data_IF_859724177945
#
_entry.id   IF_859724177945
#
_cell.length_a   1.000
_cell.length_b   1.000
_cell.length_c   1.000
_cell.angle_alpha   90.00
_cell.angle_beta   90.00
_cell.angle_gamma   90.00
#
_symmetry.space_group_name_H-M   'P 1'
#
loop_
_entity.id
_entity.type
_entity.pdbx_description
1 polymer ?
#
# COMPACT_ATOMS: atom_id res chain seq x y z
N UNK A 1 4.25 23.94 -2.26
CA UNK A 1 2.92 23.23 -3.26
C UNK A 1 2.18 23.54 -2.34
N UNK A 2 0.84 24.07 -3.40
CA UNK A 2 -0.61 24.70 -2.91
C UNK A 2 -1.53 23.60 -2.75
N UNK A 3 -1.77 22.84 -2.48
CA UNK A 3 -3.21 22.40 -2.04
C UNK A 3 -4.10 22.85 -2.37
N UNK A 4 -4.63 23.38 -3.34
CA UNK A 4 -5.63 23.74 -4.37
C UNK A 4 -7.14 23.10 -4.31
N UNK A 5 -7.79 23.06 -2.96
CA UNK A 5 -9.06 22.55 -3.01
C UNK A 5 -9.91 23.21 -4.18
N UNK A 6 -10.20 22.70 -5.54
CA UNK A 6 -11.05 23.26 -6.02
C UNK A 6 -12.42 23.16 -6.09
N UNK A 7 -13.18 24.14 -5.72
CA UNK A 7 -14.92 24.07 -5.92
C UNK A 7 -15.14 23.48 -7.17
N UNK A 8 -15.39 22.25 -7.32
CA UNK A 8 -16.29 21.77 -8.48
C UNK A 8 -17.54 22.06 -8.09
N UNK A 9 -17.97 22.54 -8.76
CA UNK A 9 -19.66 23.25 -8.64
C UNK A 9 -20.61 21.35 -9.63
N UNK A 10 -20.27 20.67 -8.81
CA UNK A 10 -21.60 19.22 -8.72
C UNK A 10 -23.04 19.88 -8.57
N UNK A 11 -23.55 19.83 -9.45
CA UNK A 11 -24.94 19.98 -9.15
C UNK A 11 -26.03 18.91 -8.77
N UNK A 12 -25.45 17.96 -8.26
CA UNK A 12 -25.82 17.10 -7.40
C UNK A 12 -24.52 17.11 -6.18
N UNK A 13 -25.03 17.07 -4.94
CA UNK A 13 -24.01 16.75 -4.36
C UNK A 13 -24.04 15.65 -4.14
N UNK A 14 -22.23 14.45 -3.55
CA UNK A 14 -22.34 13.52 -3.43
C UNK A 14 -22.41 13.22 -2.05
N UNK A 15 -23.05 12.16 -2.08
CA UNK A 15 -23.16 11.42 -0.03
C UNK A 15 -21.94 11.31 0.58
N UNK A 16 -20.96 10.95 0.16
CA UNK A 16 -19.04 10.95 0.34
C UNK A 16 -18.73 11.25 -0.23
N UNK A 17 -17.57 11.79 -0.16
CA UNK A 17 -16.65 12.49 -0.77
C UNK A 17 -15.11 11.23 -0.21
N UNK A 18 -14.39 10.90 -1.26
CA UNK A 18 -13.05 10.34 -0.69
C UNK A 18 -11.79 11.22 -1.16
N UNK A 19 -10.94 11.70 -0.10
CA UNK A 19 -9.21 12.11 -0.04
C UNK A 19 -9.00 11.00 -1.07
N UNK A 20 -7.99 11.44 -2.10
CA UNK A 20 -7.31 11.12 -2.70
C UNK A 20 -5.99 11.65 -3.21
N UNK A 21 -4.66 10.50 -3.40
CA UNK A 21 -3.43 11.28 -3.96
C UNK A 21 -3.88 10.73 -5.26
N UNK A 22 -2.62 11.70 -6.19
CA UNK A 22 -2.29 11.61 -7.49
C UNK A 22 -1.59 10.49 -8.06
N UNK A 23 -0.82 9.77 -7.22
CA UNK A 23 -0.23 8.07 -7.67
C UNK A 23 -0.56 7.72 -6.31
N UNK A 24 -2.01 6.77 -6.80
CA UNK A 24 -2.39 5.70 -6.22
C UNK A 24 -3.55 4.89 -7.54
N UNK A 25 -3.72 3.41 -7.16
CA UNK A 25 -4.01 3.04 -8.10
C UNK A 25 -5.29 2.07 -7.00
N UNK A 26 -6.37 2.40 -7.41
CA UNK A 26 -7.66 1.11 -6.60
C UNK A 26 -7.45 -0.42 -7.15
N UNK A 27 -7.10 -0.74 -6.40
CA UNK A 27 -7.17 -2.20 -6.01
C UNK A 27 -8.18 -2.66 -7.12
N UNK A 28 -7.98 -4.36 -7.26
CA UNK A 28 -9.01 -5.10 -7.71
C UNK A 28 -10.40 -5.37 -7.23
N UNK A 29 -12.08 -4.78 -7.77
CA UNK A 29 -12.71 -4.78 -6.69
C UNK A 29 -13.06 -3.84 -5.74
N UNK A 30 -11.79 -3.22 -5.45
CA UNK A 30 -12.09 -2.15 -4.62
C UNK A 30 -13.24 -0.97 -4.47
N UNK A 31 -14.18 -0.59 -5.50
CA UNK A 31 -14.96 -0.08 -5.41
C UNK A 31 -16.13 -0.67 -5.04
N UNK A 32 -16.55 -2.03 -5.50
CA UNK A 32 -17.40 -2.90 -4.76
C UNK A 32 -17.19 -2.89 -2.91
N UNK A 33 -15.81 -3.58 -2.95
CA UNK A 33 -15.52 -3.24 -1.19
C UNK A 33 -15.89 -1.93 -0.42
N UNK A 34 -15.11 -1.06 -1.44
CA UNK A 34 -15.85 0.46 -0.75
C UNK A 34 -17.25 0.60 -0.69
N UNK A 35 -18.26 0.45 -1.32
CA UNK A 35 -19.98 0.09 -1.02
C UNK A 35 -19.43 -0.14 0.27
N UNK A 36 -19.49 -1.75 0.37
CA UNK A 36 -19.73 -3.09 0.92
C UNK A 36 -19.03 -1.59 3.10
N UNK A 37 -17.84 -1.36 2.93
CA UNK A 37 -17.30 -0.58 3.87
C UNK A 37 -18.39 0.77 4.31
N UNK A 38 -18.67 1.36 3.64
CA UNK A 38 -19.34 2.77 3.85
C UNK A 38 -20.64 1.95 4.64
N UNK A 39 -21.20 1.16 3.74
CA UNK A 39 -22.57 0.76 4.46
C UNK A 39 -22.24 0.09 5.82
N UNK A 40 -21.13 -0.92 6.43
CA UNK A 40 -20.92 -1.63 7.01
C UNK A 40 -20.51 -0.64 8.46
N UNK A 41 -19.45 0.42 7.95
CA UNK A 41 -19.57 1.65 8.80
C UNK A 41 -21.14 2.29 9.45
N UNK A 42 -21.64 2.17 8.29
CA UNK A 42 -22.62 2.76 8.68
C UNK A 42 -24.13 2.70 9.65
N UNK A 43 -23.66 1.23 9.27
CA UNK A 43 -24.18 0.25 10.34
C UNK A 43 -23.81 0.50 11.74
N UNK A 44 -22.91 0.60 12.15
CA UNK A 44 -22.01 0.61 13.01
C UNK A 44 -22.36 1.72 14.18
N UNK A 45 -22.11 3.08 13.06
CA UNK A 45 -22.74 4.37 13.77
C UNK A 45 -22.91 5.48 12.71
N UNK A 46 -23.94 5.76 12.34
CA UNK A 46 -24.90 6.75 11.59
C UNK A 46 -24.01 8.08 11.69
N UNK A 47 -23.53 8.14 12.20
CA UNK A 47 -22.85 9.20 12.60
C UNK A 47 -21.18 9.47 12.33
N UNK A 48 -20.41 8.45 11.97
CA UNK A 48 -18.86 8.07 11.92
C UNK A 48 -18.56 9.72 11.61
N UNK A 49 -17.27 10.08 11.64
CA UNK A 49 -16.56 11.12 11.23
C UNK A 49 -15.86 10.63 9.86
N UNK A 50 -14.92 9.70 9.85
CA UNK A 50 -14.49 9.29 8.15
C UNK A 50 -14.23 8.17 8.71
N UNK A 51 -13.90 7.56 7.58
CA UNK A 51 -13.81 5.89 7.04
C UNK A 51 -12.43 5.76 6.52
N UNK A 52 -11.44 5.39 6.83
CA UNK A 52 -10.13 4.75 6.37
C UNK A 52 -9.93 4.00 5.73
N UNK A 53 -9.30 3.58 4.60
CA UNK A 53 -9.28 2.60 3.69
C UNK A 53 -8.21 2.06 2.82
N UNK A 54 -7.47 2.88 3.75
CA UNK A 54 -5.66 3.29 2.77
C UNK A 54 -4.93 3.53 4.15
N UNK A 55 -3.86 4.86 3.63
CA UNK A 55 -2.43 5.19 4.65
C UNK A 55 -2.39 6.68 4.05
N UNK A 56 -1.54 7.24 4.56
CA UNK A 56 -1.34 8.52 3.78
C UNK A 56 -2.61 9.58 4.38
N UNK A 57 -2.52 10.32 3.17
CA UNK A 57 -3.48 11.36 3.23
C UNK A 57 -4.62 10.82 2.42
N UNK A 58 -4.17 9.32 1.56
CA UNK A 58 -5.18 8.23 0.86
C UNK A 58 -6.23 8.02 1.27
N UNK A 59 -6.95 7.59 0.59
CA UNK A 59 -8.22 6.60 1.16
C UNK A 59 -9.19 6.89 1.80
N UNK A 60 -9.32 8.37 2.24
CA UNK A 60 -10.39 8.30 3.71
C UNK A 60 -11.45 9.03 3.28
N UNK A 61 -12.64 8.42 3.65
CA UNK A 61 -13.78 8.60 2.83
C UNK A 61 -14.57 9.66 3.96
N UNK A 62 -15.30 10.32 3.64
CA UNK A 62 -16.06 11.62 4.25
C UNK A 62 -17.30 11.52 4.10
N UNK A 63 -18.30 12.02 4.68
CA UNK A 63 -20.19 12.64 3.94
C UNK A 63 -19.50 14.04 3.80
N UNK A 64 -20.13 14.22 3.34
CA UNK A 64 -19.75 15.67 2.02
C UNK A 64 -20.69 16.90 3.06
N UNK A 65 -20.87 16.33 3.88
CA UNK A 65 -21.39 17.24 5.16
C UNK A 65 -20.53 17.81 6.53
N UNK A 66 -19.11 17.17 6.00
CA UNK A 66 -17.70 17.40 6.79
C UNK A 66 -16.74 17.98 6.12
N UNK A 67 -17.04 17.93 5.08
CA UNK A 67 -16.21 18.32 4.57
C UNK A 67 -15.27 20.07 4.51
N UNK A 68 -16.75 20.75 3.94
CA UNK A 68 -16.39 22.50 5.12
C UNK A 68 -15.74 22.43 6.04
N UNK A 69 -15.53 21.41 7.17
CA UNK A 69 -15.09 21.39 8.74
C UNK A 69 -13.36 21.46 8.42
N UNK A 70 -13.00 20.27 7.71
CA UNK A 70 -11.75 19.63 7.28
C UNK A 70 -11.00 20.25 6.23
N UNK A 71 -11.92 21.04 5.71
CA UNK A 71 -11.44 22.16 4.36
C UNK A 71 -10.79 23.24 5.54
N UNK A 72 -11.33 24.16 5.76
CA UNK A 72 -11.06 25.24 6.92
C UNK A 72 -9.87 25.15 8.02
N UNK A 73 -10.22 23.55 8.77
CA UNK A 73 -9.01 22.98 9.42
C UNK A 73 -7.81 23.07 8.51
N UNK A 74 -7.41 22.11 7.27
CA UNK A 74 -6.36 22.27 6.28
C UNK A 74 -6.01 23.31 6.21
N UNK A 75 -6.58 24.25 5.73
CA UNK A 75 -6.33 25.34 5.15
C UNK A 75 -5.68 26.51 6.13
N UNK A 76 -6.33 26.33 7.53
CA UNK A 76 -5.86 27.26 9.19
C UNK A 76 -4.61 26.51 9.06
N UNK A 77 -4.51 25.38 8.93
CA UNK A 77 -3.16 24.93 9.59
C UNK A 77 -1.98 24.21 8.68
N UNK A 78 -2.21 24.32 7.49
CA UNK A 78 -1.39 23.64 6.41
C UNK A 78 0.48 24.38 6.31
N UNK A 79 0.18 25.15 6.95
CA UNK A 79 1.87 25.53 7.62
C UNK A 79 2.37 24.70 8.92
N UNK A 80 1.55 24.40 9.49
CA UNK A 80 2.16 23.91 10.81
C UNK A 80 2.73 22.12 10.71
N UNK A 81 1.63 21.28 9.74
CA UNK A 81 1.81 19.71 10.03
C UNK A 81 1.22 19.36 8.68
N UNK A 82 2.03 18.17 7.93
CA UNK A 82 1.80 17.41 6.97
C UNK A 82 0.43 17.37 6.79
N UNK A 83 -0.53 16.82 5.50
CA UNK A 83 -1.91 17.03 5.61
C UNK A 83 -2.94 15.38 6.44
N UNK A 84 -1.98 14.66 6.51
CA UNK A 84 -2.25 13.66 6.86
C UNK A 84 -2.50 13.63 8.89
N UNK A 85 -1.16 14.17 8.68
CA UNK A 85 -1.30 14.65 10.52
C UNK A 85 -2.44 15.57 10.74
N UNK A 86 -2.97 16.32 9.97
CA UNK A 86 -3.88 17.42 10.16
C UNK A 86 -5.32 16.85 10.11
N UNK A 87 -5.09 15.78 9.25
CA UNK A 87 -6.57 14.76 9.17
C UNK A 87 -6.89 14.14 10.61
N UNK A 88 -5.52 13.25 11.12
CA UNK A 88 -5.58 13.35 12.37
C UNK A 88 -6.27 13.57 13.07
N UNK A 89 -5.54 14.88 13.15
CA UNK A 89 -6.11 16.02 14.53
C UNK A 89 -7.75 16.58 14.45
N UNK A 90 -7.61 16.79 12.66
CA UNK A 90 -9.13 17.19 12.58
C UNK A 90 -10.46 15.57 13.41
N UNK A 91 -10.03 14.70 13.20
CA UNK A 91 -11.44 13.68 13.05
C UNK A 91 -11.07 12.86 14.91
N UNK A 92 -9.85 13.63 15.59
CA UNK A 92 -9.22 12.47 16.87
C UNK A 92 -9.69 13.54 17.48
N UNK A 93 -10.27 15.16 17.38
CA UNK A 93 -10.98 15.99 18.44
C UNK A 93 -9.69 16.80 19.40
N UNK A 94 -8.45 16.47 19.09
CA UNK A 94 -7.65 16.27 19.93
C UNK A 94 -7.29 18.44 20.21
N UNK A 95 -7.90 19.31 19.16
CA UNK A 95 -7.83 20.73 19.20
C UNK A 95 -9.42 21.12 19.36
N UNK A 96 -9.60 22.27 20.21
CA UNK A 96 -10.52 23.08 20.42
C UNK A 96 -11.48 23.53 19.19
N UNK A 97 -11.04 23.69 18.47
CA UNK A 97 -11.18 23.67 16.76
C UNK A 97 -11.77 22.90 16.16
N UNK A 98 -11.82 21.37 16.25
CA UNK A 98 -11.77 20.34 16.07
C UNK A 98 -12.98 19.42 16.97
N UNK A 99 -12.83 19.40 18.37
CA UNK A 99 -13.18 18.48 19.45
C UNK A 99 -14.97 18.94 19.27
N UNK A 100 -15.40 19.95 19.18
CA UNK A 100 -16.83 19.94 18.73
C UNK A 100 -17.47 18.89 17.73
N UNK A 101 -17.09 19.13 16.22
CA UNK A 101 -17.18 18.73 15.91
C UNK A 101 -17.01 16.84 15.44
N UNK A 102 -15.76 16.59 16.66
CA UNK A 102 -15.47 15.55 16.04
C UNK A 102 -15.91 14.57 17.59
N UNK A 103 -16.85 15.20 18.36
CA UNK A 103 -17.74 14.70 19.68
C UNK A 103 -18.61 13.84 18.90
N UNK A 104 -18.64 12.92 19.52
CA UNK A 104 -19.79 11.05 19.89
C UNK A 104 -19.61 11.05 18.46
N UNK A 105 -18.61 11.31 17.63
CA UNK A 105 -18.62 10.34 16.05
C UNK A 105 -17.70 9.39 16.30
N UNK A 106 -17.71 8.16 15.79
CA UNK A 106 -16.54 6.95 15.25
C UNK A 106 -15.63 7.77 14.05
N UNK A 107 -14.12 7.53 14.91
CA UNK A 107 -13.55 7.33 13.36
C UNK A 107 -13.30 5.83 13.07
N UNK A 108 -13.50 5.55 11.77
CA UNK A 108 -13.34 3.93 11.39
C UNK A 108 -12.87 3.43 10.39
N UNK A 109 -11.77 2.27 10.50
CA UNK A 109 -10.78 1.75 9.70
C UNK A 109 -11.48 0.32 9.27
N UNK A 110 -10.68 0.80 7.74
CA UNK A 110 -10.81 -0.80 7.41
C UNK A 110 -9.53 -1.70 7.44
N UNK A 111 -9.65 -2.87 7.76
CA UNK A 111 -8.24 -3.71 7.99
C UNK A 111 -7.41 -4.23 7.10
N UNK A 112 -7.92 -3.21 5.51
CA UNK A 112 -7.01 -4.18 4.78
C UNK A 112 -6.70 -2.94 3.70
N UNK A 113 -5.62 -2.74 3.40
CA UNK A 113 -5.40 -1.25 2.35
C UNK A 113 -6.23 -1.87 0.87
N UNK A 114 -6.57 -0.78 0.68
CA UNK A 114 -7.47 -0.74 -1.09
C UNK A 114 -6.81 -0.07 -1.96
N UNK A 115 -5.83 0.33 -1.76
CA UNK A 115 -4.98 1.43 -3.06
C UNK A 115 -3.73 0.55 -2.87
N UNK A 116 -2.86 0.69 -4.50
CA UNK A 116 -1.60 0.82 -4.72
C UNK A 116 -0.96 2.00 -4.95
N UNK A 117 -0.13 2.41 -4.32
CA UNK A 117 1.04 3.31 -4.67
C UNK A 117 2.06 2.88 -5.65
N UNK A 118 1.79 4.05 -6.68
CA UNK A 118 3.07 3.90 -7.62
C UNK A 118 3.79 5.12 -7.84
N UNK A 119 3.74 5.72 -6.77
CA UNK A 119 4.74 6.79 -6.76
C UNK A 119 6.02 6.41 -6.13
N UNK A 120 7.37 6.95 -6.96
CA UNK A 120 8.74 6.51 -6.14
C UNK A 120 8.77 7.21 -5.36
N UNK A 121 9.14 8.71 -5.09
CA UNK A 121 9.55 9.64 -4.23
C UNK A 121 8.41 10.29 -3.64
N UNK A 122 8.21 9.68 -2.24
CA UNK A 122 7.52 10.72 -1.34
C UNK A 122 7.89 11.94 -1.26
N UNK A 123 7.03 12.99 -0.28
CA UNK A 123 7.94 14.30 -0.04
C UNK A 123 8.71 14.39 1.00
N UNK A 124 8.01 13.27 1.87
CA UNK A 124 8.62 12.96 2.76
C UNK A 124 9.86 12.69 2.89
N UNK A 125 11.13 12.83 2.89
CA UNK A 125 12.49 11.84 2.65
C UNK A 125 12.45 10.56 3.68
N UNK A 126 11.48 9.79 3.29
CA UNK A 126 11.43 8.77 3.85
C UNK A 126 12.33 7.56 3.34
N UNK A 127 13.57 6.88 4.24
CA UNK A 127 13.87 5.87 3.84
C UNK A 127 13.71 5.01 2.92
N UNK A 128 14.44 4.69 1.48
CA UNK A 128 14.13 4.22 0.54
C UNK A 128 13.64 2.25 0.34
N UNK A 129 13.60 1.90 1.96
CA UNK A 129 13.42 0.67 2.36
C UNK A 129 11.62 0.22 3.20
N UNK A 130 11.16 1.50 3.14
CA UNK A 130 9.76 1.35 3.89
C UNK A 130 8.92 0.60 3.31
N UNK A 131 8.46 -0.63 3.77
CA UNK A 131 7.14 -1.18 2.82
C UNK A 131 6.11 -0.49 2.57
N UNK A 132 5.48 -0.62 1.29
CA UNK A 132 4.32 -0.21 0.95
C UNK A 132 3.28 -1.00 0.99
N UNK A 133 2.68 -0.98 1.77
CA UNK A 133 1.15 -2.09 2.05
C UNK A 133 0.89 -1.69 0.51
N UNK A 134 1.25 -3.60 -0.03
CA UNK A 134 0.42 -4.00 -1.23
C UNK A 134 -1.57 -3.45 -1.10
N UNK A 135 -1.91 -4.21 -2.69
CA UNK A 135 -4.09 -4.50 -2.06
C UNK A 135 -3.98 -5.72 -1.55
N UNK A 136 -4.83 -4.98 -0.37
CA UNK A 136 -5.50 -6.48 0.46
C UNK A 136 -4.74 -6.47 1.46
N UNK A 137 -3.41 -5.88 1.81
CA UNK A 137 -2.76 -6.00 2.70
C UNK A 137 -3.07 -5.20 3.98
N UNK A 138 -2.94 -5.95 5.58
CA UNK A 138 -2.99 -5.17 6.35
C UNK A 138 -2.59 -4.21 6.76
N UNK A 139 -3.58 -2.82 7.29
CA UNK A 139 -3.26 -1.45 7.22
C UNK A 139 -3.18 -1.44 8.88
N UNK A 140 -1.08 -1.55 9.50
CA UNK A 140 -1.51 -1.83 10.25
C UNK A 140 0.30 -0.60 10.70
N UNK A 141 1.23 -0.86 9.55
CA UNK A 141 2.58 -0.13 9.97
C UNK A 141 2.35 1.59 9.60
N UNK A 142 1.35 1.93 8.79
CA UNK A 142 1.22 2.99 8.07
C UNK A 142 0.60 4.27 8.68
N UNK A 143 -0.23 3.87 9.76
CA UNK A 143 -1.29 4.53 10.06
C UNK A 143 -0.63 5.15 11.95
N UNK A 144 -1.30 6.19 11.91
CA UNK A 144 -1.06 6.75 13.71
C UNK A 144 -1.57 5.65 14.95
N UNK A 145 -0.99 5.42 15.72
CA UNK A 145 -1.35 4.64 16.50
C UNK A 145 -2.51 4.39 16.90
N UNK A 146 -3.37 5.47 16.85
CA UNK A 146 -4.62 5.31 17.17
C UNK A 146 -5.46 5.21 15.50
N UNK A 147 -5.00 5.44 14.84
CA UNK A 147 -5.11 4.55 13.17
C UNK A 147 -5.28 3.69 13.18
N UNK A 148 -5.07 2.86 13.76
CA UNK A 148 -4.53 1.21 13.68
C UNK A 148 -5.39 0.61 13.64
N UNK A 149 -5.95 -0.47 12.67
CA UNK A 149 -7.05 -1.60 13.22
C UNK A 149 -7.30 -2.32 14.42
N UNK A 150 -7.72 -2.60 15.43
CA UNK A 150 -7.64 -3.37 16.34
C UNK A 150 -7.81 -5.10 16.30
N UNK A 151 -7.09 -5.74 15.97
CA UNK A 151 -7.41 -6.97 15.67
C UNK A 151 -7.53 -7.76 16.85
N UNK A 152 -7.27 -7.59 17.94
CA UNK A 152 -7.78 -7.94 19.20
C UNK A 152 -9.03 -7.75 19.72
N UNK A 153 -9.40 -6.44 19.66
CA UNK A 153 -10.90 -6.38 19.79
C UNK A 153 -11.96 -6.45 18.70
N UNK A 154 -11.47 -6.34 17.27
CA UNK A 154 -11.72 -6.98 16.45
C UNK A 154 -11.61 -8.11 15.62
N UNK A 155 -11.13 -9.47 16.17
CA UNK A 155 -10.82 -10.28 15.50
C UNK A 155 -11.37 -10.75 14.11
N UNK A 156 -12.55 -11.25 14.12
CA UNK A 156 -13.55 -11.48 12.94
C UNK A 156 -14.30 -10.81 12.11
N UNK A 157 -13.90 -9.12 11.99
CA UNK A 157 -14.65 -8.37 11.77
C UNK A 157 -13.37 -7.44 10.60
N UNK A 158 -14.10 -7.12 9.55
CA UNK A 158 -13.02 -5.93 9.03
C UNK A 158 -13.41 -4.29 9.00
N UNK A 159 -13.93 -3.98 10.01
CA UNK A 159 -14.19 -2.70 10.00
C UNK A 159 -14.17 -2.54 11.85
N UNK A 160 -12.79 -1.52 11.77
CA UNK A 160 -12.64 -1.23 13.34
C UNK A 160 -13.49 0.12 13.73
N UNK A 161 -14.16 0.43 15.05
CA UNK A 161 -14.45 -0.21 15.91
C UNK A 161 -15.59 -1.12 15.46
N UNK A 162 -15.87 -3.08 15.66
CA UNK A 162 -16.49 -3.56 15.53
C UNK A 162 -17.47 -3.78 15.64
N UNK A 163 -18.62 -3.08 16.73
CA UNK A 163 -19.47 -2.76 17.34
C UNK A 163 -20.27 -2.13 17.08
N UNK A 164 -21.77 -1.79 17.00
CA UNK A 164 -22.72 -0.67 17.27
C UNK A 164 -22.10 0.16 18.20
N UNK A 165 -21.77 1.11 18.16
CA UNK A 165 -21.34 2.07 19.06
C UNK A 165 -22.75 2.04 20.10
N UNK A 166 -22.76 1.16 21.10
CA UNK A 166 -23.81 2.02 22.62
C UNK A 166 -23.08 3.20 22.73
N UNK A 167 -23.68 4.12 22.43
CA UNK A 167 -23.42 5.39 22.80
C UNK A 167 -23.08 5.32 24.12
N UNK A 168 -22.25 5.54 24.45
CA UNK A 168 -21.80 5.22 26.26
C UNK A 168 -21.58 6.92 26.08
N UNK A 169 -22.90 7.39 27.05
CA UNK A 169 -22.81 8.54 28.09
C UNK A 169 -21.62 8.54 28.41
N UNK A 170 -20.91 9.39 28.35
CA UNK A 170 -19.67 9.80 29.50
C UNK A 170 -20.17 10.11 30.97
N UNK A 171 -19.88 9.18 31.87
CA UNK A 171 -20.48 9.26 33.46
C UNK A 171 -19.57 10.14 34.41
N UNK A 172 -18.65 11.61 33.13
CA UNK A 172 -17.68 12.02 33.86
C UNK A 172 -16.22 11.85 33.28
N UNK A 173 -15.61 12.46 32.29
CA UNK A 173 -13.97 12.60 33.13
C UNK A 173 -13.59 12.49 34.02
N UNK A 174 -12.97 11.41 34.46
CA UNK A 174 -11.99 11.42 36.13
C UNK A 174 -10.66 11.06 35.78
N UNK A 175 -10.36 10.30 34.97
CA UNK A 175 -9.09 9.75 34.38
C UNK A 175 -9.22 9.36 32.73
N UNK A 176 -7.87 10.45 32.18
CA UNK A 176 -7.71 9.79 30.71
C UNK A 176 -7.22 8.65 30.76
N UNK A 177 -7.21 7.96 29.44
CA UNK A 177 -6.98 6.77 29.07
C UNK A 177 -4.34 6.78 29.00
N UNK A 178 -4.33 6.14 29.76
CA UNK A 178 -2.65 6.16 30.28
C UNK A 178 -1.71 5.58 29.12
N UNK A 179 -1.57 6.52 28.33
CA UNK A 179 -0.46 6.85 27.81
C UNK A 179 -0.14 8.24 27.80
N UNK A 180 0.25 9.16 28.65
CA UNK A 180 0.81 10.62 28.54
C UNK A 180 2.03 10.42 27.39
N UNK A 181 2.19 10.92 25.86
CA UNK A 181 2.88 11.39 25.53
C UNK A 181 3.03 12.76 25.14
N UNK A 182 4.27 13.45 25.50
CA UNK A 182 4.64 14.87 26.06
C UNK A 182 4.99 15.23 24.64
N UNK A 183 4.48 16.54 24.19
CA UNK A 183 5.04 16.99 22.94
C UNK A 183 6.27 17.56 23.00
N UNK A 184 7.07 17.39 24.43
CA UNK A 184 8.16 17.66 24.53
C UNK A 184 9.69 16.56 24.04
N UNK A 185 9.12 15.23 23.38
CA UNK A 185 10.19 14.50 22.56
C UNK A 185 10.16 14.89 21.19
N UNK A 186 9.40 15.53 20.34
CA UNK A 186 9.51 16.02 19.20
C UNK A 186 9.67 18.10 19.08
N UNK A 187 9.64 18.56 20.10
CA UNK A 187 10.05 19.89 20.17
C UNK A 187 11.85 20.04 19.68
N UNK A 188 12.24 19.43 19.96
CA UNK A 188 14.10 19.62 19.56
C UNK A 188 14.56 19.38 18.23
N UNK A 189 13.46 18.14 17.81
CA UNK A 189 14.10 18.15 16.15
C UNK A 189 14.50 18.75 15.08
N UNK A 190 15.28 19.08 15.00
CA UNK A 190 15.54 20.85 13.32
C UNK A 190 15.22 19.91 12.31
N UNK A 191 13.97 19.97 11.89
CA UNK A 191 13.73 19.93 10.25
C UNK A 191 14.92 20.69 9.49
N UNK A 192 15.63 19.71 8.11
CA UNK A 192 16.39 20.60 7.50
C UNK A 192 16.08 21.19 6.10
N UNK A 193 15.94 22.36 5.41
CA UNK A 193 15.75 22.68 4.87
C UNK A 193 15.39 22.01 3.35
N UNK A 194 14.49 21.53 2.47
CA UNK A 194 14.83 21.17 1.37
C UNK A 194 14.90 22.48 0.28
N UNK A 195 16.70 22.74 0.24
CA UNK A 195 17.12 23.60 -0.62
C UNK A 195 18.43 22.71 -1.25
N UNK A 196 18.98 21.26 -0.87
CA UNK A 196 19.78 20.73 -1.55
C UNK A 196 19.63 20.40 -3.17
N UNK A 197 21.08 21.12 -3.51
CA UNK A 197 20.69 20.90 -5.15
C UNK A 197 21.34 19.96 -5.99
N UNK A 198 21.62 18.65 -4.87
CA UNK A 198 21.66 17.17 -5.41
C UNK A 198 20.37 16.81 -6.13
N UNK A 199 19.16 17.34 -5.34
CA UNK A 199 18.02 17.01 -5.60
C UNK A 199 17.46 17.65 -7.20
N UNK A 200 17.93 18.79 -7.49
CA UNK A 200 17.85 19.39 -8.93
C UNK A 200 18.00 18.59 -9.92
N UNK A 201 19.01 17.42 -9.74
CA UNK A 201 19.70 16.83 -10.85
C UNK A 201 18.97 15.63 -11.45
N UNK A 202 18.52 15.25 -10.88
CA UNK A 202 17.05 13.87 -10.77
C UNK A 202 16.32 14.27 -11.52
N UNK A 203 15.88 15.68 -11.38
CA UNK A 203 14.12 16.29 -12.25
C UNK A 203 14.60 15.93 -13.43
N UNK A 204 15.78 16.42 -13.95
CA UNK A 204 16.55 16.43 -15.55
C UNK A 204 16.65 15.25 -16.41
N UNK A 205 16.90 13.77 -15.43
CA UNK A 205 16.83 12.73 -15.90
C UNK A 205 15.58 11.75 -16.26
N UNK A 206 14.36 12.66 -15.68
CA UNK A 206 13.19 11.66 -15.68
C UNK A 206 12.54 12.27 -17.09
N UNK A 207 12.74 12.94 -17.64
CA UNK A 207 12.43 13.55 -19.09
C UNK A 207 12.33 12.61 -20.14
N UNK A 208 13.10 11.74 -19.98
CA UNK A 208 13.58 11.09 -21.33
C UNK A 208 13.43 9.37 -20.92
N UNK A 209 11.80 9.12 -20.75
CA UNK A 209 12.12 7.85 -20.91
C UNK A 209 10.51 8.00 -22.14
N UNK A 210 10.63 6.29 -22.91
CA UNK A 210 9.66 6.19 -24.38
C UNK A 210 8.82 5.59 -23.96
N UNK A 211 7.40 6.63 -24.41
CA UNK A 211 5.91 5.73 -24.36
C UNK A 211 5.71 4.97 -25.84
N UNK A 212 6.01 3.51 -25.43
CA UNK A 212 5.80 2.45 -26.21
C UNK A 212 4.87 1.71 -25.86
N UNK A 213 3.77 1.22 -26.03
CA UNK A 213 2.88 0.63 -25.14
C UNK A 213 3.44 -1.09 -25.42
N UNK A 214 2.64 -1.63 -24.76
CA UNK A 214 3.16 -3.27 -23.48
C UNK A 214 2.30 -3.96 -25.05
N UNK A 215 3.32 -5.25 -25.57
CA UNK A 215 2.21 -5.98 -26.41
C UNK A 215 2.02 -6.67 -25.94
N UNK A 216 0.87 -7.46 -25.82
CA UNK A 216 -0.19 -8.67 -25.70
C UNK A 216 1.05 -9.52 -25.78
N UNK A 217 1.25 -10.60 -24.59
CA UNK A 217 2.21 -11.99 -24.38
C UNK A 217 2.55 -12.52 -26.15
N UNK A 218 3.40 -12.46 -26.92
CA UNK A 218 3.72 -13.65 -27.43
C UNK A 218 3.89 -14.98 -26.99
N UNK A 219 3.21 -16.06 -27.85
CA UNK A 219 3.66 -17.24 -27.54
C UNK A 219 5.23 -17.61 -27.35
N UNK A 220 5.43 -17.88 -25.75
CA UNK A 220 6.75 -18.34 -25.76
C UNK A 220 7.55 -19.18 -26.66
N UNK A 221 8.57 -18.67 -27.29
CA UNK A 221 9.72 -19.15 -28.03
C UNK A 221 10.60 -20.76 -27.25
N UNK A 222 10.50 -21.88 -28.50
CA UNK A 222 11.59 -22.60 -27.53
C UNK A 222 13.25 -22.06 -27.21
N UNK A 223 13.71 -22.03 -26.47
CA UNK A 223 14.71 -21.56 -25.98
C UNK A 223 14.71 -20.16 -25.35
N UNK A 224 13.20 -19.17 -25.33
CA UNK A 224 13.34 -18.13 -24.70
C UNK A 224 12.64 -18.61 -23.00
N UNK A 225 13.33 -17.93 -22.09
CA UNK A 225 13.19 -18.14 -20.29
C UNK A 225 11.62 -17.72 -20.39
N UNK A 226 10.82 -18.53 -19.68
CA UNK A 226 9.51 -18.69 -19.49
C UNK A 226 9.15 -18.53 -18.18
N UNK A 227 8.45 -17.21 -18.03
CA UNK A 227 8.23 -17.00 -16.09
C UNK A 227 6.92 -17.67 -15.83
N UNK A 228 7.25 -18.62 -14.71
CA UNK A 228 6.05 -19.23 -14.27
C UNK A 228 5.55 -18.58 -13.23
N UNK A 229 3.86 -18.80 -13.14
CA UNK A 229 3.33 -18.27 -12.13
C UNK A 229 3.61 -18.15 -10.64
N UNK A 230 2.97 -17.40 -9.75
CA UNK A 230 3.14 -17.26 -8.22
C UNK A 230 3.18 -18.81 -7.62
N UNK A 231 4.24 -19.38 -7.27
CA UNK A 231 4.20 -20.43 -6.72
C UNK A 231 3.77 -21.77 -7.67
N UNK A 232 3.87 -21.68 -8.75
CA UNK A 232 3.89 -22.68 -9.95
C UNK A 232 5.50 -23.19 -10.38
N UNK A 233 5.84 -24.06 -10.25
CA UNK A 233 6.67 -25.34 -10.93
C UNK A 233 7.06 -24.82 -12.23
N UNK A 234 8.15 -25.11 -12.86
CA UNK A 234 8.63 -25.20 -14.48
C UNK A 234 7.87 -26.21 -14.72
N UNK A 235 7.71 -27.00 -14.67
CA UNK A 235 6.66 -28.36 -15.45
C UNK A 235 5.57 -28.01 -15.65
N UNK A 236 4.87 -27.56 -14.44
CA UNK A 236 3.59 -26.70 -14.13
C UNK A 236 3.10 -26.08 -15.64
N UNK A 237 4.59 -25.04 -15.71
CA UNK A 237 4.11 -23.62 -16.67
C UNK A 237 4.28 -23.91 -17.62
N UNK A 238 5.42 -24.69 -18.05
CA UNK A 238 5.75 -25.25 -19.56
C UNK A 238 4.56 -26.03 -20.07
N UNK A 239 4.02 -26.75 -19.36
CA UNK A 239 3.19 -28.15 -19.55
C UNK A 239 1.75 -27.34 -19.75
N UNK A 240 1.50 -26.07 -19.33
CA UNK A 240 0.54 -24.84 -19.69
C UNK A 240 0.38 -24.43 -21.13
N UNK A 241 2.09 -24.12 -21.55
CA UNK A 241 2.59 -23.82 -22.77
C UNK A 241 2.08 -24.70 -23.77
N UNK A 242 2.25 -25.70 -23.31
CA UNK A 242 2.32 -27.15 -24.34
C UNK A 242 3.32 -27.59 -24.46
N UNK A 243 4.30 -27.28 -23.37
CA UNK A 243 5.82 -28.10 -23.60
C UNK A 243 5.99 -28.54 -22.38
N UNK A 244 7.28 -29.18 -22.25
CA UNK A 244 7.98 -30.05 -21.28
C UNK A 244 9.55 -29.11 -20.72
N UNK A 245 9.23 -29.23 -19.56
CA UNK A 245 10.67 -28.43 -18.79
C UNK A 245 11.56 -29.42 -19.21
N UNK A 246 13.20 -28.27 -19.31
CA UNK A 246 14.08 -28.73 -19.85
C UNK A 246 15.25 -28.59 -18.55
N UNK A 247 15.02 -29.39 -17.75
CA UNK A 247 16.14 -29.90 -16.94
C UNK A 247 17.00 -29.25 -16.64
N UNK A 248 17.93 -29.37 -17.91
CA UNK A 248 19.04 -29.69 -18.30
C UNK A 248 19.82 -28.18 -18.83
N UNK A 249 18.91 -27.71 -19.06
CA UNK A 249 19.02 -26.18 -19.61
C UNK A 249 18.21 -24.57 -18.46
N UNK A 250 18.21 -25.70 -17.21
CA UNK A 250 18.05 -24.56 -15.85
C UNK A 250 18.75 -23.74 -15.26
N UNK A 251 20.91 -24.38 -15.22
CA UNK A 251 21.66 -23.75 -15.30
C UNK A 251 22.01 -22.87 -15.92
N UNK A 252 21.68 -22.94 -16.88
CA UNK A 252 21.60 -21.44 -18.07
C UNK A 252 20.89 -19.90 -17.93
N UNK A 253 19.53 -20.54 -17.23
CA UNK A 253 18.66 -19.64 -16.57
C UNK A 253 19.36 -18.54 -15.00
N UNK A 254 20.23 -19.83 -14.43
CA UNK A 254 20.06 -19.44 -12.68
C UNK A 254 21.34 -18.31 -12.69
N UNK A 255 21.02 -17.29 -12.92
CA UNK A 255 22.30 -15.90 -12.94
C UNK A 255 21.29 -15.20 -12.64
N UNK A 256 22.14 -13.62 -12.38
CA UNK A 256 21.65 -12.44 -12.07
C UNK A 256 20.94 -11.89 -13.63
N UNK A 257 21.77 -11.93 -14.58
CA UNK A 257 21.62 -11.44 -15.93
C UNK A 257 20.34 -11.92 -16.35
N UNK A 258 19.94 -13.17 -16.58
CA UNK A 258 18.75 -13.68 -17.19
C UNK A 258 17.43 -13.26 -16.13
N UNK A 259 17.52 -13.29 -14.57
CA UNK A 259 16.85 -13.05 -13.96
C UNK A 259 16.32 -11.82 -14.42
N UNK A 260 17.16 -10.53 -14.31
CA UNK A 260 17.22 -9.30 -14.84
C UNK A 260 16.46 -8.98 -15.67
N UNK A 261 16.33 -9.98 -17.09
CA UNK A 261 16.08 -10.10 -18.50
C UNK A 261 14.72 -10.00 -18.52
N UNK A 262 14.35 -10.63 -17.38
CA UNK A 262 12.74 -11.12 -17.23
C UNK A 262 11.71 -10.43 -15.86
N UNK A 263 12.50 -9.87 -14.75
CA UNK A 263 12.49 -9.36 -13.61
C UNK A 263 12.81 -8.65 -13.47
N UNK A 264 12.14 -7.41 -12.83
CA UNK A 264 12.69 -5.92 -12.40
C UNK A 264 13.52 -6.15 -10.77
N UNK A 265 14.41 -7.32 -11.04
CA UNK A 265 15.00 -7.15 -9.42
C UNK A 265 15.60 -6.09 -9.18
N UNK A 266 15.25 -6.23 -7.77
CA UNK A 266 15.98 -4.72 -6.72
C UNK A 266 17.57 -5.69 -6.59
N UNK A 267 17.37 -6.18 -5.73
CA UNK A 267 18.73 -7.31 -5.66
C UNK A 267 18.74 -8.24 -6.35
N UNK A 268 19.99 -9.02 -5.98
CA UNK A 268 20.58 -10.54 -6.61
C UNK A 268 20.87 -11.17 -5.74
N UNK A 269 20.63 -12.28 -5.03
CA UNK A 269 21.15 -13.13 -3.68
C UNK A 269 21.50 -14.34 -4.34
N UNK A 270 22.24 -15.08 -3.68
CA UNK A 270 22.53 -16.08 -4.08
C UNK A 270 21.76 -17.06 -2.63
N UNK A 271 21.24 -18.15 -2.86
CA UNK A 271 20.66 -19.20 -2.11
C UNK A 271 20.56 -20.03 -2.41
N UNK A 272 19.73 -20.84 -1.64
CA UNK A 272 19.28 -22.57 -1.61
C UNK A 272 17.61 -22.16 -1.62
N UNK A 273 17.03 -22.80 -2.72
CA UNK A 273 15.95 -23.32 -2.08
C UNK A 273 15.05 -24.14 -3.51
N UNK A 274 14.30 -24.83 -3.51
CA UNK A 274 13.99 -25.93 -4.53
C UNK A 274 13.00 -24.99 -5.58
N UNK A 275 12.59 -23.77 -5.58
CA UNK A 275 11.88 -22.93 -6.52
C UNK A 275 13.08 -22.28 -6.73
N UNK A 276 14.22 -21.93 -6.67
CA UNK A 276 15.29 -21.50 -7.57
C UNK A 276 15.86 -21.55 -8.84
N UNK A 277 16.50 -20.91 -9.90
CA UNK A 277 15.91 -19.49 -9.79
C UNK A 277 14.72 -19.13 -9.92
N UNK A 278 14.82 -17.64 -9.18
CA UNK A 278 13.26 -17.45 -9.09
C UNK A 278 13.21 -15.46 -8.18
N UNK A 279 12.04 -15.00 -8.86
CA UNK A 279 12.05 -13.24 -8.19
C UNK A 279 11.14 -13.75 -7.11
N UNK A 280 11.24 -12.85 -6.13
CA UNK A 280 10.49 -12.61 -4.63
C UNK A 280 9.33 -11.77 -4.59
N UNK A 281 8.04 -12.46 -5.14
CA UNK A 281 7.20 -11.61 -4.93
C UNK A 281 6.93 -10.04 -3.99
N UNK A 282 6.53 -9.06 -4.74
CA UNK A 282 6.51 -7.37 -3.93
C UNK A 282 5.78 -7.97 -2.68
N UNK A 283 4.94 -8.46 -3.13
CA UNK A 283 3.71 -8.67 -1.68
C UNK A 283 4.73 -9.41 -0.37
N UNK A 284 5.55 -10.34 -0.42
CA UNK A 284 6.04 -11.36 0.07
C UNK A 284 6.43 -10.82 1.63
N UNK A 285 6.38 -11.51 2.32
CA UNK A 285 7.09 -11.15 4.17
C UNK A 285 8.66 -10.45 4.01
N UNK A 286 8.72 -9.41 4.74
CA UNK A 286 9.79 -8.54 4.90
C UNK A 286 11.31 -9.66 4.54
N UNK A 287 11.16 -10.38 5.70
CA UNK A 287 11.77 -11.89 5.68
C UNK A 287 12.56 -12.39 4.82
N UNK A 288 11.25 -12.30 4.18
CA UNK A 288 11.59 -13.31 2.61
C UNK A 288 12.41 -11.97 1.40
N UNK A 289 12.60 -10.74 1.47
CA UNK A 289 13.21 -10.29 0.67
C UNK A 289 12.78 -9.42 -0.77
N UNK A 290 11.47 -9.39 -0.51
CA UNK A 290 10.28 -9.05 -1.69
C UNK A 290 10.99 -8.07 -3.07
N UNK A 291 10.84 -8.48 -4.28
CA UNK A 291 11.49 -7.47 -5.30
C UNK A 291 12.96 -8.46 -5.13
N UNK A 292 13.87 -9.47 -4.58
CA UNK A 292 15.01 -9.47 -4.77
C UNK A 292 14.99 -10.84 -5.64
N UNK A 293 15.54 -11.03 -6.78
CA UNK A 293 16.16 -12.23 -7.15
C UNK A 293 17.00 -13.00 -6.75
N UNK A 294 16.22 -14.49 -6.52
CA UNK A 294 17.45 -15.23 -5.87
C UNK A 294 17.96 -16.45 -7.26
N UNK A 295 19.12 -16.21 -6.80
CA UNK A 295 20.14 -17.79 -7.67
C UNK A 295 20.43 -18.38 -6.66
N UNK A 296 20.33 -19.99 -7.74
CA UNK A 296 19.90 -20.90 -6.61
C UNK A 296 21.71 -21.58 -6.27
N UNK A 297 22.32 -21.92 -5.64
CA UNK A 297 23.64 -21.86 -4.93
C UNK A 297 23.74 -23.63 -5.34
N UNK A 298 23.05 -24.39 -5.65
CA UNK A 298 22.68 -25.59 -6.01
C UNK A 298 22.44 -25.70 -7.56
N UNK A 299 21.55 -27.23 -8.03
CA UNK A 299 21.25 -28.14 -8.73
C UNK A 299 19.67 -27.14 -9.00
N UNK A 300 19.26 -26.15 -9.88
CA UNK A 300 17.61 -26.07 -9.95
C UNK A 300 17.42 -27.10 -10.88
N UNK A 301 15.75 -27.64 -9.86
CA UNK A 301 14.69 -28.59 -10.46
C UNK A 301 14.00 -28.41 -10.99
N UNK A 302 13.08 -28.46 -12.15
CA UNK A 302 11.34 -28.45 -12.34
C UNK A 302 10.73 -28.66 -12.25
N UNK A 303 10.66 -29.35 -10.63
CA UNK A 303 8.98 -29.60 -9.81
C UNK A 303 9.32 -28.75 -8.92
N UNK A 304 10.24 -28.11 -8.47
CA UNK A 304 10.39 -26.99 -7.00
C UNK A 304 9.08 -25.97 -7.07
N UNK A 305 8.56 -25.11 -6.24
CA UNK A 305 7.84 -24.02 -6.46
C UNK A 305 7.83 -23.51 -4.65
N UNK A 306 7.32 -22.34 -4.94
CA UNK A 306 7.23 -21.69 -3.54
C UNK A 306 6.33 -20.92 -3.94
N UNK A 307 5.22 -20.71 -2.81
CA UNK A 307 4.13 -19.32 -2.69
C UNK A 307 4.19 -17.73 -3.05
N UNK A 308 5.73 -17.72 -2.22
CA UNK A 308 6.35 -16.58 -2.69
C UNK A 308 7.44 -15.87 -3.84
N UNK A 309 7.18 -16.83 -4.46
CA UNK A 309 7.98 -16.76 -5.85
C UNK A 309 7.58 -17.22 -7.18
N UNK A 310 8.28 -16.37 -8.15
CA UNK A 310 7.96 -16.31 -9.46
C UNK A 310 8.90 -17.40 -10.08
N UNK A 311 8.70 -18.51 -10.81
CA UNK A 311 9.98 -19.12 -11.50
C UNK A 311 10.44 -18.46 -12.86
N UNK A 312 11.99 -18.45 -13.12
CA UNK A 312 12.13 -18.33 -14.35
C UNK A 312 12.88 -20.07 -15.02
N UNK A 313 11.86 -20.54 -15.93
CA UNK A 313 11.94 -21.91 -16.55
C UNK A 313 12.27 -21.96 -17.80
N UNK A 314 12.95 -22.85 -18.29
CA UNK A 314 13.47 -23.37 -19.69
C UNK A 314 12.40 -24.33 -20.05
N UNK A 315 11.61 -24.21 -21.43
CA UNK A 315 10.90 -25.03 -21.79
C UNK A 315 11.20 -25.68 -23.24
N UNK A 316 11.23 -26.68 -23.82
CA UNK A 316 11.51 -27.05 -24.94
C UNK A 316 9.92 -27.74 -25.86
N UNK A 317 10.09 -28.21 -26.62
CA UNK A 317 8.81 -29.02 -27.39
C UNK A 317 8.89 -30.77 -26.55
N UNK A 318 7.94 -31.18 -26.47
CA UNK A 318 7.28 -32.42 -25.94
C UNK A 318 7.79 -33.32 -26.78
N UNK A 319 9.01 -34.11 -26.54
CA UNK A 319 9.48 -35.31 -27.04
C UNK A 319 8.53 -36.51 -26.97
#
# INVERSE_FOLDING_TARGET
KYMMLMPCVCTRRAKYTMLMEDDWLLCPNGLTSLVYFIDKATRYDREWIALRVSYGFNGVVLRDADLPSLQRHLAKHAARRPPDHLLFEWFSGERDDTRKHAFNRSYRIFRHNLFYHIGQVSTLAQPARRFTPGCYSLLYDWLLPKEVFNREECPEDDVWPCTESARQRPPFFQEAPRLQWSALEWADRELKPVNDPAARRSERQAAALPTAPIPLRAAAREGEGLVAARGESCSQACSKAGLSCDEAALPGLNGCRALRAHFQCEACDNSVGADQPAFVALDAPIESRPGSCLVNSKTPHCEGSHPLTSRLCQCRTAR
#
